data_IF_273393463244
#
_entry.id   IF_273393463244
#
_cell.length_a   1.000
_cell.length_b   1.000
_cell.length_c   1.000
_cell.angle_alpha   90.00
_cell.angle_beta   90.00
_cell.angle_gamma   90.00
#
_symmetry.space_group_name_H-M   'P 1'
#
loop_
_entity.id
_entity.type
_entity.pdbx_description
1 polymer ?
#
# COMPACT_ATOMS: atom_id res chain seq x y z
N UNK A 1 13.77 -13.46 4.02
CA UNK A 1 12.73 -12.86 3.59
C UNK A 1 12.69 -11.79 3.24
N UNK A 2 12.36 -10.97 2.19
CA UNK A 2 12.63 -10.20 1.65
C UNK A 2 12.16 -8.85 3.01
N UNK A 3 12.80 -7.87 3.22
CA UNK A 3 12.29 -6.54 3.72
C UNK A 3 11.39 -5.66 3.07
N UNK A 4 10.88 -4.55 3.30
CA UNK A 4 9.79 -3.28 2.43
C UNK A 4 10.29 -2.43 3.34
N UNK A 5 10.59 -1.29 2.52
CA UNK A 5 10.62 -0.03 3.33
C UNK A 5 9.19 0.61 3.04
N UNK A 6 8.56 1.79 3.90
CA UNK A 6 7.40 2.09 3.43
C UNK A 6 7.15 2.78 1.81
N UNK A 7 8.33 3.68 1.53
CA UNK A 7 8.30 4.38 0.27
C UNK A 7 8.24 3.34 -0.98
N UNK A 8 9.11 2.14 -0.93
CA UNK A 8 8.82 1.09 -1.76
C UNK A 8 6.94 0.73 -2.00
N UNK A 9 6.36 0.34 -0.68
CA UNK A 9 5.37 0.09 -0.39
C UNK A 9 4.05 1.64 -1.36
N UNK A 10 4.80 2.33 -0.83
CA UNK A 10 4.07 3.86 -1.40
C UNK A 10 4.19 3.68 -2.96
N UNK A 11 5.57 3.51 -3.38
CA UNK A 11 5.63 3.78 -5.00
C UNK A 11 4.83 2.36 -5.34
N UNK A 12 4.77 1.35 -4.80
CA UNK A 12 4.26 0.30 -5.88
C UNK A 12 2.69 0.54 -6.09
N UNK A 13 2.18 1.07 -4.73
CA UNK A 13 0.46 1.37 -4.91
C UNK A 13 0.39 3.00 -5.66
N UNK A 14 0.93 3.60 -5.61
CA UNK A 14 0.89 4.88 -6.59
C UNK A 14 1.09 4.25 -7.91
N UNK A 15 1.91 3.70 -8.40
CA UNK A 15 2.49 3.54 -9.38
C UNK A 15 1.93 1.97 -10.89
N UNK A 16 1.69 1.39 -9.52
CA UNK A 16 0.99 0.18 -10.04
C UNK A 16 -0.40 -0.63 -9.75
N UNK A 17 -0.61 0.38 -8.44
CA UNK A 17 -1.77 0.19 -7.85
C UNK A 17 -2.71 0.91 -7.94
N UNK A 18 -2.51 2.50 -8.75
CA UNK A 18 -3.57 3.24 -9.32
C UNK A 18 -4.35 3.70 -7.77
N UNK A 19 -3.04 4.06 -6.88
CA UNK A 19 -3.77 4.96 -5.73
C UNK A 19 -3.36 5.86 -5.71
N UNK A 20 -3.87 7.26 -4.93
CA UNK A 20 -3.20 8.45 -5.20
C UNK A 20 -2.69 8.44 -3.50
N UNK A 21 -1.84 9.60 -4.12
CA UNK A 21 -0.90 9.94 -2.66
C UNK A 21 -1.81 11.20 -2.08
N UNK A 22 -2.68 11.23 -1.39
CA UNK A 22 -3.49 12.65 -0.92
C UNK A 22 -2.71 13.22 0.18
N UNK A 23 -1.67 12.84 1.39
CA UNK A 23 -1.19 14.06 1.77
C UNK A 23 0.14 12.84 2.79
N UNK A 24 0.73 13.49 3.55
CA UNK A 24 1.84 12.80 4.59
C UNK A 24 1.78 13.51 5.53
N UNK A 25 1.12 12.65 6.85
CA UNK A 25 1.29 13.59 7.93
C UNK A 25 2.68 12.43 8.64
N UNK A 26 3.36 13.84 9.37
CA UNK A 26 4.30 12.96 9.95
C UNK A 26 5.40 12.25 8.93
N UNK A 27 5.63 11.08 9.53
CA UNK A 27 6.00 9.65 8.88
C UNK A 27 5.02 8.99 8.20
N UNK A 28 3.72 9.80 8.23
CA UNK A 28 2.51 8.55 7.27
C UNK A 28 2.09 8.89 6.38
N UNK A 29 1.86 8.60 4.97
CA UNK A 29 1.42 8.51 3.36
C UNK A 29 -0.34 8.01 3.93
N UNK A 30 -0.61 8.93 3.48
CA UNK A 30 -2.42 8.50 3.10
C UNK A 30 -2.98 8.34 1.39
N UNK A 31 -2.95 7.29 1.51
CA UNK A 31 -3.31 7.06 -0.07
C UNK A 31 -5.18 6.44 -0.29
N UNK A 32 -5.01 7.15 -1.00
CA UNK A 32 -6.51 6.85 -1.39
C UNK A 32 -7.07 5.82 -3.43
N UNK A 33 -7.96 5.13 -2.97
CA UNK A 33 -7.80 4.53 -4.55
C UNK A 33 -9.79 4.61 -4.83
N UNK A 34 -9.73 5.02 -5.73
CA UNK A 34 -11.44 5.61 -6.29
C UNK A 34 -11.34 4.32 -7.72
N UNK A 35 -12.28 3.27 -7.61
CA UNK A 35 -13.14 2.53 -8.80
C UNK A 35 -13.35 3.71 -9.84
N UNK A 36 -12.69 3.13 -11.03
CA UNK A 36 -13.16 4.35 -12.18
C UNK A 36 -14.78 3.94 -12.41
N UNK A 37 -15.49 2.90 -12.19
CA UNK A 37 -16.97 2.75 -12.40
C UNK A 37 -17.71 2.31 -11.20
N UNK A 38 -17.13 1.84 -10.46
CA UNK A 38 -18.22 2.12 -9.03
C UNK A 38 -17.85 2.64 -7.66
N UNK A 39 -18.81 3.51 -7.84
CA UNK A 39 -18.41 4.67 -6.49
C UNK A 39 -18.51 4.51 -5.14
N UNK A 40 -18.68 3.42 -4.94
CA UNK A 40 -18.97 2.37 -3.74
C UNK A 40 -17.76 1.61 -3.56
N UNK A 41 -16.50 1.36 -4.53
CA UNK A 41 -15.33 0.93 -4.37
C UNK A 41 -14.43 1.83 -3.63
N UNK A 42 -14.28 2.43 -2.86
CA UNK A 42 -13.26 3.19 -2.26
C UNK A 42 -12.27 2.74 -1.14
N UNK A 43 -10.93 3.01 -1.11
CA UNK A 43 -9.78 2.24 -0.50
C UNK A 43 -9.27 3.32 0.32
N UNK A 44 -9.52 2.97 1.59
CA UNK A 44 -7.73 4.33 1.88
C UNK A 44 -6.71 3.52 2.42
N UNK A 45 -5.51 3.85 2.45
CA UNK A 45 -4.07 3.13 3.08
C UNK A 45 -3.31 3.70 3.64
N UNK A 46 -3.36 3.90 4.58
CA UNK A 46 -2.09 4.70 5.64
C UNK A 46 -0.50 3.52 5.56
N UNK A 47 0.38 4.23 5.11
CA UNK A 47 1.70 3.47 4.51
C UNK A 47 2.75 4.36 5.93
N UNK A 48 3.08 3.75 6.74
CA UNK A 48 4.02 4.34 7.71
C UNK A 48 5.32 4.11 6.70
N UNK A 49 6.48 5.60 6.88
CA UNK A 49 7.58 5.85 5.82
C UNK A 49 8.68 5.59 6.31
N UNK A 50 8.65 4.00 7.35
CA UNK A 50 9.65 3.74 7.73
C UNK A 50 10.76 2.98 6.75
N UNK A 51 12.44 2.21 7.24
CA UNK A 51 13.14 2.00 6.39
C UNK A 51 12.66 0.72 6.16
N UNK A 52 11.94 0.41 7.39
CA UNK A 52 11.31 -1.22 7.28
C UNK A 52 10.53 -1.53 7.65
N UNK A 53 9.29 -1.70 7.09
CA UNK A 53 8.20 -2.10 7.85
C UNK A 53 8.16 -3.88 8.26
N UNK A 54 7.31 -3.42 9.42
CA UNK A 54 6.72 -5.26 9.96
C UNK A 54 6.23 -5.57 9.02
N UNK A 55 5.58 -7.05 9.54
CA UNK A 55 4.78 -8.15 8.85
C UNK A 55 3.73 -7.62 9.04
N UNK A 56 2.86 -7.66 10.31
CA UNK A 56 2.02 -6.93 10.78
C UNK A 56 1.35 -5.74 10.46
N UNK A 57 1.87 -4.96 10.19
CA UNK A 57 2.28 -3.66 9.03
C UNK A 57 1.93 -3.88 7.90
N UNK A 58 2.44 -4.30 7.24
CA UNK A 58 2.47 -4.53 5.67
C UNK A 58 1.08 -5.51 5.55
N UNK A 59 0.61 -6.26 6.12
CA UNK A 59 -0.58 -7.74 6.49
C UNK A 59 -1.77 -6.14 5.87
N UNK A 60 -1.77 -5.06 7.38
CA UNK A 60 -2.68 -4.40 7.79
C UNK A 60 -2.96 -3.41 6.47
N UNK A 61 -1.39 -3.12 5.38
CA UNK A 61 -1.61 -2.23 4.56
C UNK A 61 -2.20 -2.87 3.00
N UNK A 62 -2.01 -4.23 3.23
CA UNK A 62 -2.59 -5.28 2.50
C UNK A 62 -4.20 -5.45 2.31
N UNK A 63 -4.60 -5.72 3.37
CA UNK A 63 -5.94 -5.57 3.83
C UNK A 63 -6.86 -4.63 3.37
N UNK A 64 -6.07 -3.08 3.87
CA UNK A 64 -6.07 -2.02 3.57
C UNK A 64 -6.75 -1.70 2.05
N UNK A 65 -5.86 -2.12 1.23
CA UNK A 65 -5.90 -1.69 -0.12
C UNK A 65 -6.93 -3.08 -0.77
N UNK A 66 -7.47 -3.37 -0.06
CA UNK A 66 -8.26 -5.06 -0.75
C UNK A 66 -7.79 -6.17 -1.13
N UNK A 67 -6.27 -6.23 -1.00
CA UNK A 67 -5.36 -7.59 -0.87
C UNK A 67 -5.58 -8.61 0.21
N UNK A 68 -6.41 -9.42 -0.36
CA UNK A 68 -6.61 -10.38 0.76
C UNK A 68 -5.41 -11.39 1.02
N UNK A 69 -5.17 -11.78 0.13
CA UNK A 69 -3.89 -13.09 0.03
C UNK A 69 -2.72 -12.26 0.00
N UNK A 70 -2.04 -12.45 1.59
CA UNK A 70 -0.99 -11.57 2.03
C UNK A 70 0.57 -12.56 0.92
N UNK A 71 0.31 -13.52 0.90
CA UNK A 71 1.46 -14.15 0.15
C UNK A 71 1.78 -13.31 -1.57
N UNK A 72 0.49 -13.31 -2.13
CA UNK A 72 0.09 -12.62 -2.88
C UNK A 72 0.26 -10.78 -3.17
N UNK A 73 0.27 -10.45 -2.40
CA UNK A 73 0.39 -8.90 -1.75
C UNK A 73 2.09 -8.76 -1.89
N UNK A 74 2.67 -9.60 -0.96
CA UNK A 74 4.08 -9.67 -0.74
C UNK A 74 5.05 -9.81 -2.41
N UNK A 75 4.32 -10.45 -2.99
CA UNK A 75 4.96 -10.82 -4.43
C UNK A 75 5.18 -9.93 -5.25
N UNK A 76 3.53 -9.25 -5.27
CA UNK A 76 3.20 -8.10 -5.77
C UNK A 76 4.28 -6.82 -5.48
N UNK A 77 4.45 -6.29 -4.51
CA UNK A 77 5.20 -5.62 -4.06
C UNK A 77 6.65 -5.64 -4.58
N UNK A 78 6.99 -6.81 -3.99
CA UNK A 78 8.30 -7.31 -4.74
C UNK A 78 8.48 -7.17 -5.94
N UNK A 79 7.85 -7.54 -6.59
CA UNK A 79 8.36 -7.59 -8.44
C UNK A 79 8.09 -6.74 -8.61
N UNK A 80 6.85 -5.09 -8.09
CA UNK A 80 6.96 -3.87 -8.72
C UNK A 80 7.76 -2.60 -8.35
N UNK A 81 8.42 -2.77 -7.39
CA UNK A 81 8.65 -2.26 -6.15
C UNK A 81 10.89 -1.74 -7.13
#
# INVERSE_FOLDING_TARGET
MPTFSGYDVLKVLVNTGNFAHVRTTGDHAQLRYEHPTNDDDVRTVTVPLHDEISTGTLRNIGEQAGMQDFDRFKRWIDANR
#
